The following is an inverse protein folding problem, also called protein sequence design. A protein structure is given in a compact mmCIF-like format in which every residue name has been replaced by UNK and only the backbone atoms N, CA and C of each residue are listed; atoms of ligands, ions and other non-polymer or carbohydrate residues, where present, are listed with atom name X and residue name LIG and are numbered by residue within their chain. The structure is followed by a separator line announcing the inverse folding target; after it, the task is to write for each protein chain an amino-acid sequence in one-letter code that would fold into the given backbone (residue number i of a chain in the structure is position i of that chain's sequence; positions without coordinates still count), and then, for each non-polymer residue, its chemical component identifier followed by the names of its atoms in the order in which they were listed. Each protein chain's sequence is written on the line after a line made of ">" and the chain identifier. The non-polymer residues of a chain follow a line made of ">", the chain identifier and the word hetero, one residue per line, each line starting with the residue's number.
data_IF_207989044113
#
_entry.id   IF_207989044113
#
_cell.length_a   1.000
_cell.length_b   1.000
_cell.length_c   1.000
_cell.angle_alpha   90.00
_cell.angle_beta   90.00
_cell.angle_gamma   90.00
#
_symmetry.space_group_name_H-M   'P 1'
#
loop_
_entity.id
_entity.type
_entity.pdbx_description
1 polymer ?
#
# COMPACT_ATOMS: atom_id res chain seq x y z
N UNK A 1 -4.65 18.29 -7.74
CA UNK A 1 -6.04 18.72 -8.31
C UNK A 1 -7.34 18.97 -7.58
N UNK A 2 -7.93 18.26 -6.58
CA UNK A 2 -8.96 19.04 -5.54
C UNK A 2 -9.04 20.51 -5.37
N UNK A 3 -7.44 20.63 -4.64
CA UNK A 3 -7.68 22.08 -4.53
C UNK A 3 -7.82 23.10 -5.45
N UNK A 4 -6.81 22.98 -6.28
CA UNK A 4 -6.85 23.73 -7.44
C UNK A 4 -7.77 23.82 -8.84
N UNK A 5 -8.77 23.00 -8.68
CA UNK A 5 -10.38 23.26 -9.01
C UNK A 5 -11.13 22.40 -8.28
N UNK A 6 -11.91 23.30 -7.08
CA UNK A 6 -12.81 22.26 -5.98
C UNK A 6 -14.02 22.79 -6.53
N UNK A 7 -14.12 23.09 -7.84
CA UNK A 7 -15.57 22.99 -8.47
C UNK A 7 -15.39 21.47 -9.45
N UNK A 8 -14.75 21.13 -9.56
CA UNK A 8 -14.94 20.39 -11.08
C UNK A 8 -15.10 18.51 -10.32
N UNK A 9 -16.04 18.46 -10.92
CA UNK A 9 -15.87 16.96 -10.38
C UNK A 9 -14.39 16.21 -10.90
N UNK A 10 -13.80 15.38 -10.23
CA UNK A 10 -12.74 14.53 -10.15
C UNK A 10 -13.03 12.99 -10.65
N UNK A 11 -12.68 12.63 -11.55
CA UNK A 11 -12.97 11.02 -12.38
C UNK A 11 -11.89 9.92 -12.13
N UNK A 12 -11.41 9.43 -11.64
CA UNK A 12 -10.51 8.21 -11.83
C UNK A 12 -10.32 7.14 -12.43
N UNK A 13 -9.90 6.87 -13.98
CA UNK A 13 -9.79 5.79 -14.33
C UNK A 13 -9.34 4.90 -14.04
N UNK A 14 -9.40 3.73 -13.54
CA UNK A 14 -8.77 2.90 -12.85
C UNK A 14 -9.50 1.95 -12.85
N UNK A 15 -8.49 0.87 -12.78
CA UNK A 15 -9.11 -0.88 -12.18
C UNK A 15 -10.43 -0.37 -11.48
N UNK A 16 -11.29 -1.74 -11.54
CA UNK A 16 -12.74 -1.41 -10.48
C UNK A 16 -12.25 -1.94 -9.21
N UNK A 17 -11.23 -2.39 -9.17
CA UNK A 17 -10.74 -3.33 -7.55
C UNK A 17 -10.04 -2.39 -6.15
N UNK A 18 -9.51 -1.12 -7.45
CA UNK A 18 -9.08 -0.25 -6.38
C UNK A 18 -9.89 1.07 -6.09
N UNK A 19 -11.60 0.73 -6.38
CA UNK A 19 -12.21 1.78 -6.18
C UNK A 19 -12.59 2.60 -4.99
N UNK A 20 -12.61 1.17 -3.98
CA UNK A 20 -12.64 1.49 -2.79
C UNK A 20 -11.19 2.06 -2.20
N UNK A 21 -10.36 1.79 -2.42
CA UNK A 21 -8.84 2.53 -2.25
C UNK A 21 -8.77 4.24 -2.82
N UNK A 22 -9.37 4.32 -4.02
CA UNK A 22 -9.38 5.66 -4.50
C UNK A 22 -10.55 6.65 -3.62
N UNK A 23 -11.74 5.99 -3.33
CA UNK A 23 -12.32 6.96 -2.56
C UNK A 23 -11.87 7.00 -1.23
N UNK A 24 -11.19 6.11 -0.43
CA UNK A 24 -10.71 6.37 0.41
C UNK A 24 -9.78 7.54 0.72
N UNK A 25 -8.95 8.02 -0.17
CA UNK A 25 -8.27 9.42 -0.39
C UNK A 25 -9.17 10.81 -0.12
N UNK A 26 -10.57 10.33 -0.43
CA UNK A 26 -11.36 12.04 0.30
C UNK A 26 -11.50 12.41 -1.42
N UNK A 27 -10.59 12.41 -2.18
CA UNK A 27 -10.28 13.56 -3.46
C UNK A 27 -11.02 12.81 -4.51
N UNK A 28 -11.34 11.75 -4.90
CA UNK A 28 -11.53 11.27 -6.03
C UNK A 28 -13.67 11.21 -5.86
N UNK A 29 -14.16 12.14 -6.97
CA UNK A 29 -15.86 11.49 -6.49
C UNK A 29 -16.22 10.43 -7.05
N UNK A 30 -15.71 10.10 -8.02
CA UNK A 30 -16.41 8.33 -9.22
C UNK A 30 -14.95 8.03 -9.44
N UNK A 31 -15.10 6.91 -9.90
CA UNK A 31 -14.03 5.87 -10.49
C UNK A 31 -14.79 5.26 -11.71
N UNK A 32 -13.85 5.26 -12.57
CA UNK A 32 -14.65 5.29 -13.97
C UNK A 32 -13.73 4.03 -14.02
N UNK A 33 -14.59 2.67 -14.04
CA UNK A 33 -13.98 1.54 -14.61
C UNK A 33 -12.76 1.24 -15.52
N UNK A 34 -11.44 1.17 -15.63
CA UNK A 34 -10.87 1.07 -16.64
C UNK A 34 -9.34 0.32 -16.79
N UNK A 35 -9.44 -1.01 -17.48
CA UNK A 35 -8.50 -2.35 -17.60
C UNK A 35 -7.95 -2.38 -18.73
N UNK A 36 -6.41 -2.73 -18.76
CA UNK A 36 -6.40 -3.38 -19.88
C UNK A 36 -5.83 -4.91 -19.01
N UNK A 37 -5.40 -6.22 -20.16
CA UNK A 37 -4.64 -6.70 -19.78
C UNK A 37 -3.29 -7.39 -19.17
N UNK A 38 -3.21 -7.62 -17.86
CA UNK A 38 -1.76 -7.42 -17.02
C UNK A 38 -1.58 -6.10 -16.72
N UNK A 39 -0.80 -5.72 -17.13
CA UNK A 39 0.28 -3.99 -16.79
C UNK A 39 -0.18 -3.02 -17.88
N UNK A 40 -1.13 -3.39 -18.49
CA UNK A 40 -1.24 -2.63 -20.02
C UNK A 40 -1.96 -1.10 -19.31
N UNK A 41 -2.00 -0.44 -20.96
CA UNK A 41 -2.56 0.86 -20.62
C UNK A 41 -4.21 0.58 -21.19
N UNK A 42 -5.29 0.94 -20.48
CA UNK A 42 -6.36 0.69 -21.72
C UNK A 42 -6.54 1.81 -23.32
N UNK A 43 -6.95 1.10 -24.46
CA UNK A 43 -6.47 1.53 -25.26
C UNK A 43 -7.83 2.46 -25.49
N UNK A 44 -8.91 2.92 -24.78
CA UNK A 44 -9.92 3.48 -24.76
C UNK A 44 -10.41 3.50 -23.85
N UNK A 45 -10.46 4.86 -23.24
CA UNK A 45 -11.70 5.53 -21.97
C UNK A 45 -12.84 5.71 -22.22
N UNK A 46 -13.97 4.40 -21.79
CA UNK A 46 -15.58 4.76 -22.03
C UNK A 46 -16.00 6.16 -21.18
N UNK A 47 -15.70 6.98 -21.44
CA UNK A 47 -16.49 8.14 -20.90
C UNK A 47 -17.08 8.90 -21.99
N UNK A 48 -18.54 8.66 -21.20
CA UNK A 48 -19.85 9.42 -21.74
C UNK A 48 -20.32 10.58 -21.34
N UNK A 49 -19.52 11.71 -20.64
CA UNK A 49 -19.65 12.76 -20.67
C UNK A 49 -18.99 13.86 -21.23
N UNK A 50 -19.43 14.92 -21.38
CA UNK A 50 -18.24 15.72 -22.50
C UNK A 50 -16.90 16.16 -22.46
N UNK A 51 -16.12 16.61 -22.97
CA UNK A 51 -15.12 16.62 -23.23
C UNK A 51 -14.21 17.81 -21.72
N UNK A 52 -13.34 16.68 -21.39
CA UNK A 52 -12.98 16.96 -19.93
C UNK A 52 -12.17 18.40 -19.93
N UNK A 53 -12.51 19.20 -19.22
CA UNK A 53 -11.89 20.35 -18.89
C UNK A 53 -10.55 19.98 -18.85
N UNK A 54 -10.15 18.85 -18.21
CA UNK A 54 -9.00 18.93 -17.98
C UNK A 54 -8.37 17.14 -17.84
N UNK A 55 -7.83 16.48 -18.42
CA UNK A 55 -7.03 15.34 -18.51
C UNK A 55 -5.76 15.08 -18.06
N UNK A 56 -5.86 13.94 -17.23
CA UNK A 56 -4.31 13.94 -16.40
C UNK A 56 -3.53 12.55 -16.39
N UNK A 57 -2.49 11.95 -17.18
CA UNK A 57 -2.05 11.10 -17.44
C UNK A 57 -1.03 10.97 -16.28
N UNK A 58 -1.75 9.84 -15.20
CA UNK A 58 -1.22 9.64 -13.96
C UNK A 58 -0.78 8.00 -14.61
N UNK A 59 -0.58 7.04 -15.44
CA UNK A 59 -0.53 5.89 -16.01
C UNK A 59 1.07 5.81 -16.57
N UNK A 60 1.83 6.33 -17.22
CA UNK A 60 2.61 6.50 -18.96
C UNK A 60 3.58 7.95 -19.27
N UNK A 61 4.33 7.88 -19.99
CA UNK A 61 4.72 9.15 -20.53
C UNK A 61 4.67 9.25 -21.86
N UNK A 62 4.12 8.32 -22.90
CA UNK A 62 4.17 8.44 -23.84
C UNK A 62 3.20 7.95 -25.09
N UNK A 63 3.00 7.60 -25.97
CA UNK A 63 1.40 7.22 -26.87
C UNK A 63 0.45 6.43 -26.30
N UNK A 64 1.44 5.62 -25.72
CA UNK A 64 -0.09 4.48 -25.32
C UNK A 64 -0.62 5.13 -23.84
N UNK A 65 -0.02 6.17 -23.62
CA UNK A 65 -1.25 6.38 -22.27
C UNK A 65 -1.72 7.92 -22.59
N UNK A 66 -1.29 8.88 -23.59
CA UNK A 66 -1.72 9.59 -24.39
C UNK A 66 -2.78 9.34 -25.20
N UNK A 67 -3.07 8.90 -25.71
CA UNK A 67 -4.06 8.47 -27.18
C UNK A 67 -5.00 8.46 -26.81
N UNK A 68 -5.35 7.68 -25.64
CA UNK A 68 -6.66 7.14 -24.79
C UNK A 68 -7.29 8.20 -24.55
N UNK A 69 -6.80 9.57 -23.90
CA UNK A 69 -6.77 10.80 -22.97
C UNK A 69 -7.44 12.03 -24.17
N UNK A 70 -6.15 11.85 -24.97
CA UNK A 70 -6.29 12.50 -26.27
C UNK A 70 -7.59 12.38 -26.95
N UNK A 71 -7.86 11.14 -27.20
CA UNK A 71 -8.86 11.08 -27.83
C UNK A 71 -10.47 11.37 -27.03
N UNK A 72 -10.34 12.01 -25.71
CA UNK A 72 -11.30 12.30 -24.81
C UNK A 72 -11.78 14.11 -25.69
N UNK A 73 -10.95 14.21 -26.29
CA UNK A 73 -10.68 15.58 -26.81
C UNK A 73 -10.50 16.33 -25.81
N UNK A 74 -10.13 16.68 -24.79
CA UNK A 74 -9.57 17.06 -23.09
C UNK A 74 -9.75 19.01 -24.04
N UNK A 75 -9.97 19.89 -22.98
CA UNK A 75 -9.74 21.54 -23.27
C UNK A 75 -7.95 21.56 -22.85
N UNK A 76 -7.67 20.67 -21.91
CA UNK A 76 -6.12 20.32 -21.13
C UNK A 76 -5.79 19.11 -21.01
N UNK A 77 -4.42 19.14 -21.65
CA UNK A 77 -3.76 17.52 -21.16
C UNK A 77 -2.60 18.17 -20.39
N UNK A 78 -2.71 17.51 -18.89
CA UNK A 78 -1.57 17.46 -18.50
C UNK A 78 -0.79 16.16 -18.44
N UNK A 79 0.53 15.99 -19.14
CA UNK A 79 1.23 14.96 -19.30
C UNK A 79 2.82 15.08 -19.00
N UNK A 80 3.46 14.05 -19.19
CA UNK A 80 4.99 14.09 -19.55
C UNK A 80 4.76 13.98 -21.19
N UNK A 81 6.34 15.36 -21.59
CA UNK A 81 6.81 15.24 -22.53
C UNK A 81 6.98 14.49 -23.43
N UNK A 82 6.82 13.61 -24.51
CA UNK A 82 7.22 12.66 -24.89
C UNK A 82 8.12 12.67 -26.62
N UNK A 83 9.04 12.33 -27.27
CA UNK A 83 9.51 12.79 -28.57
C UNK A 83 8.58 12.29 -29.66
N UNK A 84 8.01 10.92 -29.83
CA UNK A 84 6.99 10.76 -30.45
C UNK A 84 5.95 11.75 -30.67
N UNK A 85 5.59 12.92 -29.80
CA UNK A 85 4.14 13.11 -29.27
C UNK A 85 4.66 15.18 -29.18
N UNK A 86 5.21 15.54 -30.11
CA UNK A 86 6.07 16.96 -29.76
C UNK A 86 4.76 18.20 -29.86
N UNK A 87 3.64 18.00 -29.82
CA UNK A 87 2.26 18.73 -29.45
C UNK A 87 2.02 18.20 -28.20
N UNK A 88 2.49 17.30 -27.07
CA UNK A 88 2.00 17.27 -26.07
C UNK A 88 3.19 17.90 -24.82
N UNK A 89 3.23 19.17 -24.71
CA UNK A 89 3.77 19.65 -23.87
C UNK A 89 3.95 19.43 -22.46
N UNK A 90 4.93 18.89 -21.79
CA UNK A 90 4.91 18.98 -20.77
C UNK A 90 6.37 18.88 -19.54
N UNK A 91 6.60 18.32 -18.36
CA UNK A 91 8.02 18.03 -18.13
C UNK A 91 8.93 17.10 -18.73
N UNK A 92 10.07 17.30 -18.66
CA UNK A 92 10.60 15.69 -19.11
C UNK A 92 10.11 14.59 -18.18
N UNK A 93 9.92 13.07 -18.41
CA UNK A 93 10.23 12.13 -17.63
C UNK A 93 11.53 11.64 -17.18
N UNK A 94 11.49 11.80 -16.18
CA UNK A 94 12.83 10.77 -15.10
C UNK A 94 12.42 9.66 -14.60
N UNK A 95 13.55 8.80 -15.00
CA UNK A 95 13.51 7.05 -14.55
C UNK A 95 13.81 6.95 -13.26
N UNK A 96 14.63 7.65 -12.22
CA UNK A 96 15.53 7.45 -11.43
C UNK A 96 14.94 8.54 -10.18
N UNK A 97 13.52 9.00 -10.92
CA UNK A 97 12.80 10.31 -9.89
C UNK A 97 12.12 9.54 -9.13
N UNK A 98 11.71 9.71 -7.70
CA UNK A 98 10.94 9.01 -6.77
C UNK A 98 9.28 8.86 -7.24
N UNK A 99 8.18 7.74 -7.28
CA UNK A 99 7.01 7.69 -8.04
C UNK A 99 6.42 9.19 -7.34
N UNK A 100 6.20 9.48 -6.01
CA UNK A 100 5.47 10.93 -5.83
C UNK A 100 6.04 12.12 -6.30
N UNK A 101 6.95 12.22 -6.36
CA UNK A 101 8.19 13.21 -6.45
C UNK A 101 7.48 13.73 -8.53
N UNK A 102 7.62 12.64 -9.05
CA UNK A 102 7.39 12.31 -10.37
C UNK A 102 6.07 13.06 -10.45
N UNK A 103 4.75 12.35 -9.91
CA UNK A 103 3.31 13.20 -10.30
C UNK A 103 3.06 14.27 -9.48
N UNK A 104 4.05 14.49 -8.55
CA UNK A 104 4.24 16.41 -8.09
C UNK A 104 4.59 17.02 -9.10
N UNK A 105 5.97 16.69 -9.70
CA UNK A 105 6.82 17.92 -10.63
C UNK A 105 5.92 17.67 -11.75
N UNK A 106 4.59 16.83 -11.99
CA UNK A 106 4.12 17.35 -13.38
C UNK A 106 3.04 18.12 -13.26
N UNK A 107 2.39 18.10 -11.83
CA UNK A 107 1.37 19.31 -11.81
C UNK A 107 1.86 20.91 -11.10
N UNK A 108 2.92 20.91 -10.51
CA UNK A 108 3.90 21.85 -10.22
C UNK A 108 4.31 22.33 -11.56
N UNK A 109 4.82 21.70 -12.96
CA UNK A 109 4.89 22.31 -14.18
C UNK A 109 3.49 23.10 -15.19
N UNK A 110 2.74 21.89 -14.66
CA UNK A 110 0.96 23.36 -14.84
C UNK A 110 0.73 24.32 -13.85
N UNK A 111 1.49 24.85 -13.21
CA UNK A 111 1.52 25.69 -11.94
C UNK A 111 0.77 25.39 -10.78
N UNK A 112 -0.01 23.92 -10.58
CA UNK A 112 -0.63 23.21 -9.08
C UNK A 112 0.69 23.06 -8.60
N UNK A 113 0.84 23.53 -6.95
CA UNK A 113 1.16 23.18 -6.39
C UNK A 113 0.60 21.44 -5.62
N UNK A 114 1.71 20.89 -5.49
CA UNK A 114 1.83 19.68 -4.48
C UNK A 114 2.80 19.30 -3.80
N UNK A 115 2.65 18.54 -2.67
CA UNK A 115 3.71 18.11 -2.07
C UNK A 115 3.36 16.00 -2.02
N UNK A 116 4.85 15.86 -2.27
CA UNK A 116 5.06 14.62 -2.33
C UNK A 116 4.72 13.72 -0.69
N UNK A 117 4.90 14.79 0.45
CA UNK A 117 4.52 14.08 1.56
C UNK A 117 3.18 13.92 2.04
N UNK A 118 1.88 14.91 1.33
CA UNK A 118 0.38 14.54 1.54
C UNK A 118 0.30 13.56 0.71
N UNK A 119 0.21 12.79 1.75
CA UNK A 119 -0.13 10.82 1.07
C UNK A 119 -1.12 10.71 2.23
N UNK A 120 -1.26 11.17 3.31
CA UNK A 120 -2.03 10.66 4.24
C UNK A 120 -3.47 10.72 3.89
N UNK A 121 -3.88 8.98 4.68
CA UNK A 121 -5.58 8.89 4.51
C UNK A 121 -6.08 8.70 5.73
N UNK A 122 -7.92 9.46 5.79
CA UNK A 122 -8.37 9.01 6.77
C UNK A 122 -8.35 7.45 7.36
N UNK A 123 -8.12 7.25 8.75
CA UNK A 123 -8.61 6.20 8.89
C UNK A 123 -10.64 5.40 8.88
N UNK A 124 -10.54 4.53 7.98
CA UNK A 124 -11.85 4.37 7.60
C UNK A 124 -12.62 4.03 8.55
N UNK A 125 -14.01 4.38 8.77
CA UNK A 125 -14.81 3.91 9.94
C UNK A 125 -14.82 2.64 10.10
N UNK A 126 -15.48 1.87 11.44
CA UNK A 126 -15.66 0.58 11.87
C UNK A 126 -14.38 0.07 12.49
N UNK A 127 -14.57 -1.27 13.08
CA UNK A 127 -13.87 -2.00 14.12
C UNK A 127 -12.41 -2.41 13.23
N UNK A 128 -11.60 -2.89 14.28
CA UNK A 128 -10.42 -3.65 12.98
C UNK A 128 -10.45 -4.93 14.03
N UNK A 129 -10.16 -5.62 12.82
CA UNK A 129 -9.86 -7.00 13.31
C UNK A 129 -9.50 -7.76 14.12
N UNK A 130 -7.89 -6.98 14.28
CA UNK A 130 -6.94 -7.38 15.15
C UNK A 130 -6.03 -5.99 15.59
N UNK A 131 -6.89 -5.18 16.42
CA UNK A 131 -5.98 -3.97 16.70
C UNK A 131 -5.18 -4.02 17.63
N UNK A 132 -3.74 -3.34 18.05
CA UNK A 132 -2.50 -3.33 18.15
C UNK A 132 -2.09 -4.61 17.67
N UNK A 133 -2.16 -5.33 16.86
CA UNK A 133 -1.47 -5.96 15.90
C UNK A 133 -0.15 -6.13 15.60
N UNK A 134 0.98 -6.87 15.30
CA UNK A 134 1.74 -6.33 14.54
C UNK A 134 1.06 -7.07 12.92
N UNK A 135 0.95 -6.73 12.26
CA UNK A 135 0.94 -7.40 11.28
C UNK A 135 1.94 -7.45 10.06
N UNK A 136 1.81 -8.99 9.70
CA UNK A 136 2.96 -9.18 8.85
C UNK A 136 2.50 -9.83 7.32
N UNK A 137 2.80 -9.20 6.26
CA UNK A 137 2.46 -9.90 5.27
C UNK A 137 3.46 -10.93 4.43
N UNK A 138 3.17 -11.87 4.14
CA UNK A 138 4.67 -12.75 3.29
C UNK A 138 4.40 -12.39 2.08
N UNK A 139 2.87 -12.52 1.51
CA UNK A 139 2.93 -12.48 -0.20
C UNK A 139 3.36 -11.22 -0.93
N UNK A 140 3.48 -11.50 -2.26
CA UNK A 140 3.34 -10.62 -3.21
C UNK A 140 3.63 -11.07 -4.78
N UNK A 141 2.61 -9.91 -5.30
CA UNK A 141 2.10 -11.05 -6.52
C UNK A 141 3.42 -11.25 -7.82
N UNK A 142 4.55 -10.84 -7.66
CA UNK A 142 6.07 -11.48 -8.33
C UNK A 142 6.87 -11.72 -7.56
N UNK A 143 7.56 -13.31 -7.65
CA UNK A 143 8.50 -14.11 -6.92
C UNK A 143 9.82 -13.07 -6.42
N UNK A 144 10.33 -12.12 -7.26
CA UNK A 144 11.29 -11.33 -7.18
C UNK A 144 10.88 -10.78 -5.71
N UNK A 145 9.86 -10.36 -5.35
CA UNK A 145 9.30 -9.90 -4.46
C UNK A 145 9.29 -10.18 -3.08
N UNK A 146 9.07 -11.29 -3.05
CA UNK A 146 8.83 -12.77 -2.32
C UNK A 146 9.89 -12.72 -1.22
N UNK A 147 10.09 -12.61 -0.02
CA UNK A 147 10.93 -12.97 0.88
C UNK A 147 10.89 -14.61 1.55
N UNK A 148 11.64 -14.99 1.81
CA UNK A 148 11.29 -16.77 2.40
C UNK A 148 10.38 -17.00 3.18
N UNK A 149 9.70 -17.48 3.07
CA UNK A 149 8.45 -17.87 4.25
C UNK A 149 8.92 -18.21 5.60
N UNK A 150 9.94 -19.22 5.52
CA UNK A 150 10.26 -19.13 6.83
C UNK A 150 11.15 -17.79 7.69
N UNK A 151 12.04 -17.23 6.88
CA UNK A 151 11.99 -15.92 7.30
C UNK A 151 11.15 -14.94 8.16
N UNK A 152 9.68 -14.98 7.41
CA UNK A 152 8.79 -14.30 7.75
C UNK A 152 8.36 -15.32 9.08
N UNK A 153 8.12 -16.33 9.06
CA UNK A 153 7.97 -17.41 10.44
C UNK A 153 8.94 -16.65 12.08
N UNK A 154 10.03 -17.03 11.06
CA UNK A 154 11.18 -16.58 12.29
C UNK A 154 11.07 -15.10 13.00
N UNK A 155 10.68 -14.10 11.96
CA UNK A 155 10.49 -12.80 12.56
C UNK A 155 8.84 -13.32 13.70
N UNK A 156 7.90 -13.50 12.88
CA UNK A 156 6.39 -13.65 13.68
C UNK A 156 6.96 -14.16 14.94
N UNK A 157 7.58 -15.58 15.26
CA UNK A 157 7.92 -16.17 15.98
C UNK A 157 8.22 -15.71 17.03
N UNK A 158 9.37 -15.05 16.65
CA UNK A 158 10.05 -14.22 17.98
C UNK A 158 9.34 -12.85 18.48
N UNK A 159 8.44 -12.08 17.49
CA UNK A 159 7.51 -11.62 18.37
C UNK A 159 6.21 -11.75 18.95
N UNK A 160 6.03 -12.75 18.43
CA UNK A 160 4.69 -13.79 19.56
C UNK A 160 5.40 -14.21 20.63
N UNK A 161 6.50 -15.03 20.92
CA UNK A 161 7.25 -14.87 22.37
C UNK A 161 7.74 -13.79 22.95
N UNK A 162 7.94 -12.69 21.87
CA UNK A 162 8.02 -11.18 23.13
C UNK A 162 6.82 -10.95 23.33
N UNK A 163 5.31 -11.84 23.40
CA UNK A 163 4.05 -11.14 23.65
C UNK A 163 3.27 -10.45 22.73
N UNK A 164 3.35 -9.64 21.62
CA UNK A 164 2.89 -9.11 20.55
C UNK A 164 2.16 -10.30 20.32
N UNK A 165 0.54 -9.27 19.61
CA UNK A 165 -0.36 -10.40 19.13
C UNK A 165 -0.11 -9.81 17.90
N UNK A 166 0.36 -11.25 17.12
CA UNK A 166 0.77 -11.06 15.50
C UNK A 166 -0.56 -11.71 14.59
N UNK A 167 -0.52 -11.37 13.54
CA UNK A 167 -1.81 -11.30 12.52
C UNK A 167 -0.75 -11.45 11.49
N UNK A 168 -1.43 -12.51 10.31
CA UNK A 168 -0.62 -12.67 9.08
C UNK A 168 -1.83 -12.34 7.87
N UNK A 169 -1.90 -11.34 7.12
CA UNK A 169 -2.33 -10.92 5.72
C UNK A 169 -2.11 -11.63 4.49
N UNK A 170 -3.20 -12.20 4.14
CA UNK A 170 -2.71 -13.17 2.30
C UNK A 170 -3.83 -12.58 1.33
N UNK A 171 -4.06 -12.17 0.09
CA UNK A 171 -4.87 -12.17 -0.47
C UNK A 171 -4.85 -12.97 -1.51
N UNK A 172 -5.99 -13.19 -2.29
CA UNK A 172 -6.53 -14.19 -2.85
C UNK A 172 -5.52 -15.16 -3.58
N UNK A 173 -5.30 -16.33 -2.98
CA UNK A 173 -4.67 -17.68 -3.75
C UNK A 173 -3.56 -17.17 -2.85
N UNK A 174 -3.23 -16.75 -1.54
CA UNK A 174 -2.03 -16.50 -0.80
C UNK A 174 -2.52 -17.23 0.40
N UNK A 175 -3.87 -17.68 0.65
CA UNK A 175 -3.77 -18.37 2.04
C UNK A 175 -2.63 -19.64 2.46
N UNK A 176 -2.71 -20.67 1.31
CA UNK A 176 -1.15 -21.54 1.90
C UNK A 176 -0.47 -21.25 2.32
N UNK A 177 0.55 -20.29 1.68
CA UNK A 177 1.36 -19.59 1.97
C UNK A 177 1.56 -18.95 3.74
N UNK A 178 0.70 -18.00 3.70
CA UNK A 178 0.26 -17.41 5.12
C UNK A 178 0.19 -18.61 5.91
N UNK A 179 -0.66 -19.75 5.87
CA UNK A 179 -1.38 -20.55 6.92
C UNK A 179 0.32 -21.39 6.85
N UNK A 180 1.34 -21.79 6.25
CA UNK A 180 2.52 -21.91 6.63
C UNK A 180 3.79 -21.20 7.31
N UNK A 181 3.65 -20.16 7.20
CA UNK A 181 3.78 -19.52 8.03
C UNK A 181 3.44 -18.89 9.27
N UNK A 182 2.36 -19.13 9.64
CA UNK A 182 1.40 -19.57 10.87
C UNK A 182 1.82 -20.40 11.76
N UNK A 183 1.86 -21.28 11.19
CA UNK A 183 2.71 -23.10 11.43
C UNK A 183 4.04 -22.57 11.91
N UNK A 184 4.59 -22.53 11.10
CA UNK A 184 6.06 -22.56 11.42
C UNK A 184 6.12 -21.69 12.64
N UNK A 185 5.68 -20.54 12.85
CA UNK A 185 5.70 -18.95 13.75
C UNK A 185 4.86 -19.77 15.10
N UNK A 186 4.10 -20.96 15.09
CA UNK A 186 3.23 -21.44 16.42
C UNK A 186 1.88 -20.12 16.39
N UNK A 187 1.93 -19.54 15.57
CA UNK A 187 0.39 -19.01 15.76
C UNK A 187 -0.72 -19.84 15.10
N UNK A 188 -1.89 -19.28 16.57
CA UNK A 188 -3.19 -20.47 15.80
C UNK A 188 -3.15 -19.98 14.46
N UNK A 189 -4.79 -20.65 13.36
CA UNK A 189 -5.27 -20.56 12.39
C UNK A 189 -6.02 -19.49 12.18
N UNK A 190 -6.42 -18.69 13.74
CA UNK A 190 -7.36 -17.85 13.77
C UNK A 190 -6.10 -16.08 13.20
N UNK A 191 -5.24 -16.48 13.51
CA UNK A 191 -4.11 -15.20 13.25
C UNK A 191 -4.09 -15.30 11.84
N UNK A 192 -4.24 -15.81 10.44
CA UNK A 192 -4.04 -15.78 9.41
C UNK A 192 -5.31 -15.31 8.75
N UNK A 193 -5.44 -13.60 8.06
CA UNK A 193 -7.22 -13.28 7.54
C UNK A 193 -6.49 -12.82 6.14
N UNK A 194 -7.74 -13.09 5.45
CA UNK A 194 -7.94 -13.47 4.28
C UNK A 194 -7.57 -14.47 3.90
N UNK A 195 -6.86 -14.86 2.21
CA UNK A 195 -6.36 -15.72 1.37
C UNK A 195 -7.07 -16.85 0.74
N UNK A 196 -8.41 -17.02 1.04
CA UNK A 196 -9.12 -17.59 -0.15
C UNK A 196 -9.92 -16.13 -1.01
N UNK A 197 -10.59 -15.45 -0.29
CA UNK A 197 -10.75 -14.06 -1.16
C UNK A 197 -9.39 -12.99 -0.63
N UNK A 198 -9.78 -11.91 -1.02
CA UNK A 198 -8.86 -10.35 -0.07
C UNK A 198 -9.66 -9.99 0.40
N UNK A 199 -8.81 -9.66 1.84
CA UNK A 199 -9.81 -8.92 2.52
C UNK A 199 -10.53 -7.60 2.13
N UNK A 200 -11.61 -7.62 2.26
CA UNK A 200 -12.56 -6.37 1.79
C UNK A 200 -11.58 -5.14 2.60
N UNK A 201 -11.43 -3.59 1.16
CA UNK A 201 -10.23 -2.85 1.56
C UNK A 201 -10.46 -2.49 3.14
N UNK A 202 -12.02 -1.99 3.28
CA UNK A 202 -12.35 -1.43 4.55
C UNK A 202 -11.76 -2.13 5.60
N UNK A 203 -12.16 -2.89 6.03
CA UNK A 203 -11.29 -4.44 6.79
C UNK A 203 -9.88 -4.15 7.01
N UNK A 204 -9.22 -4.01 5.83
CA UNK A 204 -7.94 -4.26 5.52
C UNK A 204 -7.20 -2.80 6.36
N UNK A 205 -8.09 -2.11 5.32
CA UNK A 205 -7.32 -0.28 6.69
C UNK A 205 -7.39 -0.27 7.41
N UNK A 206 -8.64 -1.02 8.14
CA UNK A 206 -8.59 -0.61 9.92
C UNK A 206 -8.04 -1.72 10.81
N UNK A 207 -7.16 -2.83 10.07
CA UNK A 207 -6.76 -3.37 9.99
C UNK A 207 -4.64 -2.82 10.52
N UNK A 208 -4.64 -2.08 9.38
CA UNK A 208 -3.45 -1.41 9.24
C UNK A 208 -3.44 -0.04 10.04
N UNK A 209 -4.73 0.93 10.04
CA UNK A 209 -4.86 1.80 10.98
C UNK A 209 -4.70 1.67 12.47
N UNK A 210 -4.78 0.65 12.78
CA UNK A 210 -4.95 0.00 14.14
C UNK A 210 -4.12 -0.57 14.41
N UNK A 211 -2.85 -1.24 13.25
CA UNK A 211 -1.80 -1.78 13.93
C UNK A 211 -0.44 -1.37 14.64
N UNK A 212 0.10 -2.14 15.48
CA UNK A 212 1.27 -1.66 16.02
C UNK A 212 2.56 -1.35 15.40
N UNK A 213 2.68 -2.56 14.28
CA UNK A 213 3.76 -2.30 12.69
C UNK A 213 2.64 -2.93 11.99
N UNK A 214 3.66 -2.65 10.94
CA UNK A 214 3.15 -3.65 9.25
C UNK A 214 4.67 -4.30 9.33
N UNK A 215 4.59 -5.47 9.07
CA UNK A 215 5.80 -6.28 8.25
C UNK A 215 5.81 -6.78 6.94
N UNK A 216 5.98 -6.09 5.83
CA UNK A 216 5.88 -6.80 4.45
C UNK A 216 6.70 -6.97 3.89
N UNK A 217 7.04 -7.00 2.37
CA UNK A 217 7.73 -6.55 1.16
C UNK A 217 7.47 -5.03 0.25
N UNK A 218 8.02 -5.03 -0.49
CA UNK A 218 7.55 -3.50 -1.79
C UNK A 218 6.40 -3.90 -2.21
N UNK A 219 4.93 -4.01 -1.81
CA UNK A 219 3.84 -4.39 -1.76
C UNK A 219 2.67 -3.30 -1.70
N UNK A 220 1.73 -3.29 -2.51
CA UNK A 220 0.28 -2.04 -1.93
C UNK A 220 -0.22 -1.95 -0.59
N UNK A 221 0.54 -3.12 0.24
CA UNK A 221 0.09 -2.83 1.91
C UNK A 221 0.71 -1.82 2.37
N UNK A 222 2.45 -1.74 1.59
CA UNK A 222 3.59 -0.94 2.35
C UNK A 222 3.22 0.29 2.15
N UNK A 223 2.39 0.86 1.37
CA UNK A 223 1.67 2.31 0.75
C UNK A 223 0.54 2.21 1.62
N UNK A 224 -0.48 1.08 1.83
CA UNK A 224 -1.33 2.00 2.61
C UNK A 224 -0.66 1.69 4.09
N UNK A 225 -0.09 1.58 4.34
CA UNK A 225 0.70 1.63 5.79
C UNK A 225 1.79 3.00 5.63
N UNK A 226 2.01 3.26 4.80
CA UNK A 226 2.33 4.68 4.78
C UNK A 226 1.43 6.03 4.95
N UNK A 227 0.17 5.82 4.05
CA UNK A 227 -1.18 6.27 3.91
C UNK A 227 -1.73 6.74 5.50
N UNK A 228 -1.99 5.42 6.18
CA UNK A 228 -2.42 5.47 7.20
C UNK A 228 -1.72 6.24 8.42
N UNK A 229 -0.05 6.33 8.35
CA UNK A 229 1.10 6.72 9.16
C UNK A 229 1.02 5.57 10.09
N UNK A 230 1.27 4.39 9.65
CA UNK A 230 1.03 3.02 10.74
C UNK A 230 2.69 2.83 10.39
N UNK A 231 3.28 2.41 11.72
CA UNK A 231 4.39 2.12 12.11
C UNK A 231 5.18 0.93 10.82
N UNK A 232 6.03 1.10 9.70
CA UNK A 232 6.28 -0.39 9.13
C UNK A 232 7.81 -0.63 8.77
N UNK A 233 7.79 -1.89 8.65
CA UNK A 233 9.71 -2.50 8.06
C UNK A 233 8.90 -2.99 6.98
N UNK A 234 9.50 -1.98 5.69
CA UNK A 234 9.35 -2.51 4.81
C UNK A 234 10.64 -3.42 4.06
N UNK A 235 10.14 -4.24 3.13
CA UNK A 235 11.74 -5.43 2.86
C UNK A 235 11.62 -5.27 1.25
N UNK A 236 13.02 -4.38 0.42
CA UNK A 236 13.08 -4.01 -0.89
C UNK A 236 13.61 -4.84 -1.43
N UNK A 237 13.91 -5.26 -2.96
CA UNK A 237 14.32 -6.29 -3.44
C UNK A 237 15.27 -5.87 -5.04
N UNK A 238 14.27 -6.11 -5.84
CA UNK A 238 14.66 -5.89 -7.26
C UNK A 238 14.54 -4.54 -7.70
N UNK A 239 13.90 -3.32 -6.46
CA UNK A 239 13.82 -1.75 -7.00
C UNK A 239 14.38 -1.25 -5.74
N UNK A 240 14.99 -0.23 -5.70
CA UNK A 240 15.16 0.54 -4.71
C UNK A 240 14.35 1.66 -4.08
N UNK A 241 14.03 1.69 -2.59
CA UNK A 241 13.40 1.98 -1.36
C UNK A 241 13.61 3.92 -2.04
N UNK A 242 14.22 4.11 -2.83
CA UNK A 242 15.06 5.64 -3.47
C UNK A 242 13.51 6.20 -4.04
N UNK A 243 13.09 5.26 -5.37
CA UNK A 243 11.59 5.32 -6.06
C UNK A 243 10.72 5.13 -5.31
N UNK A 244 10.70 4.45 -4.80
CA UNK A 244 9.11 3.64 -4.11
C UNK A 244 8.88 3.78 -2.73
N UNK A 245 9.89 3.98 -1.86
CA UNK A 245 10.11 3.69 -0.28
C UNK A 245 8.75 4.82 0.78
N UNK A 246 8.69 4.22 1.14
CA UNK A 246 7.88 5.35 2.76
C UNK A 246 8.73 6.48 2.61
N UNK A 247 7.57 7.69 3.43
CA UNK A 247 8.41 9.09 3.88
C UNK A 247 9.75 8.98 4.66
N UNK A 248 10.61 9.30 4.42
CA UNK A 248 11.90 9.43 5.33
C UNK A 248 11.90 10.36 6.65
N UNK A 249 10.39 9.46 7.48
CA UNK A 249 10.45 9.74 9.04
C UNK A 249 10.17 8.63 9.92
N UNK A 250 10.93 8.71 11.07
CA UNK A 250 10.99 7.45 12.10
C UNK A 250 9.80 6.43 12.24
N UNK A 251 8.85 6.51 11.78
CA UNK A 251 7.59 5.67 11.73
C UNK A 251 7.89 4.63 10.65
N UNK A 252 8.63 5.15 9.74
CA UNK A 252 9.05 3.40 8.80
C UNK A 252 10.59 3.83 8.40
N UNK A 253 10.84 1.79 8.54
CA UNK A 253 11.82 1.41 7.83
C UNK A 253 12.07 0.94 6.76
N UNK A 254 13.17 1.21 5.95
CA UNK A 254 12.85 0.48 4.43
C UNK A 254 14.08 -0.39 4.71
N UNK A 255 14.01 -1.80 4.23
CA UNK A 255 15.40 -2.51 4.48
C UNK A 255 15.72 -2.45 3.08
N UNK A 256 17.06 -2.59 2.45
CA UNK A 256 17.46 -2.89 1.29
C UNK A 256 19.02 -3.03 1.31
N UNK A 257 19.59 -4.17 0.41
CA UNK A 257 21.25 -4.24 1.10
C UNK A 257 21.92 -4.34 -0.38
N UNK A 258 22.03 -3.25 -1.24
CA UNK A 258 22.40 -3.33 -2.84
C UNK A 258 23.21 -3.89 -3.02
N UNK A 259 24.00 -4.13 -3.89
CA UNK A 259 25.14 -4.46 -4.22
C UNK A 259 26.44 -3.63 -4.79
N UNK A 260 27.60 -3.65 -4.64
CA UNK A 260 28.54 -1.57 -4.76
C UNK A 260 27.95 -0.97 -5.99
N UNK A 261 28.11 -2.21 -7.27
CA UNK A 261 27.72 -1.60 -8.45
C UNK A 261 26.06 -1.23 -8.56
N UNK A 262 25.11 -1.50 -7.73
CA UNK A 262 23.84 -1.35 -7.93
C UNK A 262 22.98 -0.43 -8.13
N UNK A 263 22.26 0.01 -9.30
CA UNK A 263 21.92 1.49 -9.68
C UNK A 263 20.24 0.75 -8.83
N UNK A 264 19.49 1.99 -9.18
CA UNK A 264 17.99 1.99 -8.41
C UNK A 264 17.25 1.07 -8.96
N UNK A 265 17.09 -0.01 -9.88
CA UNK A 265 16.51 -0.98 -10.32
C UNK A 265 17.12 -1.55 -11.16
N UNK A 266 18.37 -2.45 -10.00
CA UNK A 266 18.95 -3.58 -10.46
C UNK A 266 18.42 -4.86 -10.48
N UNK A 267 17.63 -4.85 -10.12
CA UNK A 267 16.62 -6.61 -10.85
C UNK A 267 15.05 -6.10 -11.43
N UNK A 268 14.77 -7.57 -11.62
CA UNK A 268 13.17 -7.44 -12.20
C UNK A 268 12.29 -7.19 -11.27
N UNK A 269 11.58 -6.14 -11.09
CA UNK A 269 10.51 -6.06 -10.23
C UNK A 269 8.84 -7.50 -10.61
N UNK A 270 9.44 -8.06 -11.87
CA UNK A 270 8.40 -8.76 -12.20
C UNK A 270 8.77 -10.21 -12.35
N UNK A 271 10.16 -10.65 -12.10
CA UNK A 271 10.96 -11.61 -12.04
C UNK A 271 9.89 -12.64 -11.16
N UNK A 272 10.58 -14.18 -12.02
CA UNK A 272 10.15 -15.09 -11.60
C UNK A 272 10.84 -15.88 -10.34
N UNK A 273 11.81 -15.15 -9.56
CA UNK A 273 12.43 -15.86 -8.45
C UNK A 273 12.71 -14.56 -7.39
N UNK A 274 12.75 -14.83 -6.40
CA UNK A 274 13.55 -14.28 -5.15
C UNK A 274 14.75 -12.86 -5.74
N UNK A 275 14.51 -11.91 -5.44
CA UNK A 275 15.64 -11.10 -5.59
C UNK A 275 16.78 -10.98 -4.88
N UNK A 276 18.25 -11.20 -5.43
CA UNK A 276 18.67 -11.33 -4.28
C UNK A 276 18.96 -9.98 -3.69
N UNK A 277 18.98 -9.05 -3.59
CA UNK A 277 19.26 -8.21 -2.44
C UNK A 277 18.01 -8.12 -1.38
N UNK A 278 16.65 -8.60 -1.65
CA UNK A 278 15.64 -9.08 -0.30
C UNK A 278 16.31 -10.57 -0.08
N UNK A 279 17.17 -11.29 -0.22
CA UNK A 279 17.77 -12.41 0.21
C UNK A 279 18.58 -12.15 1.32
N UNK A 280 19.67 -10.89 0.98
CA UNK A 280 20.23 -10.58 1.94
C UNK A 280 19.86 -10.01 3.04
N UNK A 281 18.47 -9.65 3.18
CA UNK A 281 18.08 -9.18 4.19
C UNK A 281 17.64 -10.72 5.25
N UNK A 282 18.30 -10.47 6.58
CA UNK A 282 17.70 -11.16 7.38
C UNK A 282 16.64 -11.17 8.52
N UNK A 283 16.34 -11.99 9.30
CA UNK A 283 15.13 -11.96 10.47
C UNK A 283 15.69 -11.49 11.51
N UNK A 284 17.37 -11.22 11.79
CA UNK A 284 17.46 -10.57 12.91
C UNK A 284 17.39 -8.67 12.69
N UNK A 285 17.94 -8.22 11.22
CA UNK A 285 17.56 -6.98 10.89
C UNK A 285 16.32 -6.38 10.88
N UNK A 286 15.32 -7.42 10.87
CA UNK A 286 13.89 -7.19 11.10
C UNK A 286 13.09 -6.94 12.21
N UNK A 287 13.73 -7.58 12.82
CA UNK A 287 13.33 -7.52 14.36
C UNK A 287 13.87 -6.12 15.05
N UNK A 288 15.80 -6.39 14.47
CA UNK A 288 15.92 -4.52 14.85
C UNK A 288 15.59 -3.63 14.57
N UNK A 289 14.52 -3.78 13.17
CA UNK A 289 13.97 -2.52 12.98
C UNK A 289 12.91 -2.15 13.34
N UNK A 290 12.10 -3.35 13.40
CA UNK A 290 10.91 -3.08 14.59
C UNK A 290 11.11 -3.07 15.85
N UNK A 291 12.19 -3.19 16.31
CA UNK A 291 12.21 -2.24 17.77
C UNK A 291 12.90 -0.84 17.86
N UNK A 292 13.30 -0.61 16.81
CA UNK A 292 13.07 0.92 16.70
C UNK A 292 12.49 1.59 15.96
N UNK A 293 10.84 1.17 16.01
CA UNK A 293 10.13 2.03 15.42
C UNK A 293 9.31 2.59 16.74
N UNK A 294 8.79 3.49 16.59
CA UNK A 294 7.75 4.40 17.72
C UNK A 294 6.71 3.71 17.90
N UNK A 295 6.25 3.35 19.02
CA UNK A 295 5.37 3.41 19.59
C UNK A 295 3.83 3.62 19.20
N UNK A 296 2.66 3.29 18.62
CA UNK A 296 1.86 3.73 18.01
C UNK A 296 1.03 4.90 18.81
N UNK A 297 0.64 6.09 18.08
CA UNK A 297 -0.27 6.70 19.03
C UNK A 297 -1.21 6.15 19.16
N UNK A 298 -1.53 6.03 20.56
CA UNK A 298 -3.25 5.24 20.84
C UNK A 298 -3.94 6.43 20.84
N UNK A 299 -4.97 5.58 19.80
CA UNK A 299 -6.15 7.09 19.63
C UNK A 299 -7.78 6.50 20.88
N UNK A 300 -7.97 8.19 21.29
CA UNK A 300 -8.66 7.98 22.79
C UNK A 300 -10.32 6.81 22.34
N UNK A 301 -10.25 6.40 21.19
CA UNK A 301 -11.69 5.09 20.81
C UNK A 301 -10.77 4.05 21.56
N UNK A 302 -9.50 3.87 21.24
CA UNK A 302 -8.78 2.34 21.48
C UNK A 302 -8.90 1.99 22.63
N UNK A 303 -8.73 2.80 24.06
CA UNK A 303 -9.03 2.95 25.21
C UNK A 303 -10.55 2.80 25.95
N UNK A 304 -11.08 2.99 25.12
CA UNK A 304 -12.80 2.28 25.89
C UNK A 304 -12.91 0.69 25.33
N UNK A 305 -12.39 0.27 24.26
CA UNK A 305 -12.56 -1.00 24.23
C UNK A 305 -11.68 -1.82 25.29
N UNK A 306 -10.52 -1.60 25.41
CA UNK A 306 -9.78 -2.40 26.39
C UNK A 306 -10.61 -2.17 27.70
N UNK A 307 -11.17 -1.89 28.07
CA UNK A 307 -11.76 -1.54 29.42
C UNK A 307 -13.33 -2.22 29.26
N UNK A 308 -13.25 -3.33 29.48
CA UNK A 308 -14.25 -4.05 29.91
C UNK A 308 -13.50 -5.05 30.92
N UNK A 309 -14.50 -4.90 32.45
CA UNK A 309 -14.01 -5.20 33.80
C UNK A 309 -14.71 -6.54 33.23
N UNK A 310 -13.67 -7.26 34.03
CA UNK A 310 -14.00 -9.28 34.07
C UNK A 310 -15.99 -9.13 34.68
N UNK A 311 -16.53 -9.76 34.11
CA UNK A 311 -17.60 -10.00 34.84
C UNK A 311 -17.92 -10.92 36.01
N UNK A 312 -18.08 -9.90 37.22
CA UNK A 312 -18.09 -11.10 38.54
C UNK A 312 -19.22 -12.50 38.10
N UNK A 313 -18.78 -13.73 38.55
CA UNK A 313 -19.67 -14.80 38.48
C UNK A 313 -20.96 -14.70 39.36
N UNK A 314 -21.88 -14.71 38.45
CA UNK A 314 -23.21 -14.59 39.19
C UNK A 314 -23.99 -15.41 39.96
N UNK A 315 -24.37 -15.04 41.42
CA UNK A 315 -24.90 -16.30 41.80
C UNK A 315 -26.33 -16.64 41.29
N UNK A 316 -25.95 -17.70 41.48
CA UNK A 316 -27.85 -18.42 41.25
C UNK A 316 -29.08 -18.20 42.44
N UNK A 317 -29.64 -17.91 42.52
CA UNK A 317 -30.44 -17.74 43.08
C UNK A 317 -31.72 -19.28 43.34
N UNK A 318 -32.02 -19.88 44.65
CA UNK A 318 -31.93 -21.13 45.02
C UNK A 318 -33.83 -20.58 45.05
N UNK A 319 -34.57 -21.30 44.72
CA UNK A 319 -36.38 -21.27 44.72
C UNK A 319 -36.33 -21.46 46.02
N UNK A 320 -37.58 -20.72 46.68
CA UNK A 320 -38.25 -20.63 47.65
C UNK A 320 -39.35 -21.06 47.50
N UNK A 321 -40.02 -22.58 48.08
CA UNK A 321 -41.22 -23.18 48.17
C UNK A 321 -42.19 -22.42 47.77
#
# INVERSE_FOLDING_TARGET
>A
MRTAYPQHELVLAAPGRLAEAAVATGVVDRVLPASAPGRGVPRRIDWAGPPPAVAVDLHGNGPASHLPLLALRPVRLFAYAHPAMPRVLGPVWREDEHERSRWCRLLTWYGIPADPDDLRIDAPPGPSPAPGAVVVHPGADAAARRWPPERFAAVAHALHRAGHRVVLTAGAGEGPLARQVAVQAGLPPSAVLGGSADLPFGELAALVARARAVIVGDTGLAHLASALGTPSVVLFGPVAPRLWGPPRVPRHRALWHPGHLDRARPGDAHGGQPDERLLRITAAEVLTAVARLPEPVRRPEDVRLGARPAAAPGSVPVPVS
#
